data_IF_392583360519
#
_entry.id   IF_392583360519
#
_cell.length_a   1.000
_cell.length_b   1.000
_cell.length_c   1.000
_cell.angle_alpha   90.00
_cell.angle_beta   90.00
_cell.angle_gamma   90.00
#
_symmetry.space_group_name_H-M   'P 1'
#
loop_
_entity.id
_entity.type
_entity.pdbx_description
1 polymer ?
#
# COMPACT_ATOMS: atom_id res chain seq x y z
N UNK A 1 -4.89 -44.09 -71.70
CA UNK A 1 -4.26 -44.09 -70.17
C UNK A 1 -3.65 -42.67 -69.89
N UNK A 2 -4.07 -41.68 -69.49
CA UNK A 2 -3.59 -40.15 -68.73
C UNK A 2 -2.51 -40.62 -67.88
N UNK A 3 -1.61 -39.77 -68.11
CA UNK A 3 -0.57 -39.33 -67.19
C UNK A 3 -1.37 -38.48 -65.97
N UNK A 4 -0.62 -39.02 -65.10
CA UNK A 4 -0.88 -37.88 -63.45
C UNK A 4 0.51 -37.83 -62.96
N UNK A 5 0.45 -36.57 -63.20
CA UNK A 5 1.67 -35.97 -62.42
C UNK A 5 1.49 -35.50 -60.75
N UNK A 6 2.45 -35.76 -60.55
CA UNK A 6 2.66 -35.85 -59.02
C UNK A 6 3.01 -34.40 -58.70
N UNK A 7 2.17 -33.71 -57.75
CA UNK A 7 2.57 -32.24 -57.36
C UNK A 7 3.03 -32.57 -55.53
N UNK A 8 4.30 -31.88 -55.47
CA UNK A 8 4.39 -31.76 -54.41
C UNK A 8 4.25 -30.16 -54.25
N UNK A 9 3.44 -29.99 -52.62
CA UNK A 9 3.01 -28.81 -51.90
C UNK A 9 4.26 -28.50 -50.80
N UNK A 10 5.67 -27.98 -51.16
CA UNK A 10 6.53 -26.87 -50.71
C UNK A 10 5.96 -26.09 -49.37
N UNK A 11 5.86 -26.61 -48.50
CA UNK A 11 5.32 -26.10 -47.08
C UNK A 11 6.19 -25.30 -46.87
N UNK A 12 6.33 -23.68 -46.68
CA UNK A 12 6.84 -22.58 -46.15
C UNK A 12 6.52 -22.37 -45.01
N UNK A 13 7.03 -23.03 -43.96
CA UNK A 13 7.24 -22.69 -42.55
C UNK A 13 7.80 -20.87 -42.42
N UNK A 14 6.70 -20.06 -42.16
CA UNK A 14 7.06 -18.65 -41.85
C UNK A 14 7.30 -18.83 -40.40
N UNK A 15 8.66 -18.29 -40.08
CA UNK A 15 8.88 -17.95 -38.60
C UNK A 15 8.43 -16.86 -38.14
N UNK A 16 7.44 -16.81 -37.81
CA UNK A 16 6.92 -15.68 -36.88
C UNK A 16 8.58 -15.24 -35.55
N UNK A 17 8.81 -14.12 -35.88
CA UNK A 17 9.87 -12.97 -34.96
C UNK A 17 9.18 -12.56 -33.96
N UNK A 18 8.80 -13.50 -33.19
CA UNK A 18 8.58 -12.83 -31.82
C UNK A 18 9.28 -11.56 -31.25
N UNK A 19 8.67 -10.66 -31.57
CA UNK A 19 9.12 -9.22 -31.03
C UNK A 19 9.52 -9.38 -29.38
N UNK A 20 10.92 -9.35 -28.47
CA UNK A 20 10.50 -9.09 -27.63
C UNK A 20 9.17 -7.83 -26.85
N UNK A 21 8.87 -8.21 -26.24
CA UNK A 21 7.54 -7.12 -25.50
C UNK A 21 9.09 -6.39 -24.46
N UNK A 22 9.20 -5.09 -25.16
CA UNK A 22 9.23 -3.84 -24.21
C UNK A 22 9.19 -4.16 -23.02
N UNK A 23 9.96 -4.17 -21.76
CA UNK A 23 9.35 -4.12 -20.34
C UNK A 23 9.24 -2.47 -20.55
N UNK A 24 8.46 -2.32 -20.14
CA UNK A 24 7.96 -0.57 -19.96
C UNK A 24 8.38 -0.29 -18.57
N UNK A 25 9.21 -0.21 -17.97
CA UNK A 25 9.44 0.07 -16.29
C UNK A 25 9.25 1.56 -16.22
N UNK A 26 8.11 1.83 -16.55
CA UNK A 26 7.14 3.19 -15.69
C UNK A 26 7.93 3.15 -14.67
N UNK A 27 8.58 4.53 -14.27
CA UNK A 27 9.26 5.06 -13.08
C UNK A 27 8.04 5.07 -12.07
N UNK A 28 8.48 4.78 -10.80
CA UNK A 28 7.94 4.92 -9.69
C UNK A 28 7.96 6.73 -9.14
N UNK A 29 6.38 7.34 -9.73
CA UNK A 29 6.46 8.78 -8.85
C UNK A 29 6.53 8.97 -7.35
N UNK A 30 7.67 9.64 -6.73
CA UNK A 30 7.87 9.44 -5.46
C UNK A 30 7.17 10.64 -4.87
N UNK A 31 6.30 11.06 -3.89
CA UNK A 31 5.90 12.03 -3.02
C UNK A 31 6.43 12.43 -1.82
N UNK A 32 7.03 11.25 -0.98
CA UNK A 32 6.94 11.41 -0.18
C UNK A 32 8.23 10.41 -0.03
N UNK A 33 9.96 10.62 1.12
CA UNK A 33 10.41 9.39 1.69
C UNK A 33 10.30 10.08 3.59
N UNK A 34 10.58 8.70 4.33
CA UNK A 34 10.67 8.64 5.80
C UNK A 34 11.63 8.09 5.83
N UNK A 35 12.42 8.61 6.84
CA UNK A 35 13.50 7.99 7.11
C UNK A 35 12.67 6.62 8.10
N UNK A 36 13.67 5.51 7.76
CA UNK A 36 13.56 4.22 8.75
C UNK A 36 14.49 4.28 10.06
N UNK A 37 14.35 4.07 11.41
CA UNK A 37 15.56 4.32 12.10
C UNK A 37 15.47 3.52 13.30
N UNK A 38 16.51 2.54 13.76
CA UNK A 38 16.49 1.82 14.92
C UNK A 38 17.86 2.39 15.57
N UNK A 39 17.72 2.48 16.76
CA UNK A 39 18.44 3.11 17.45
C UNK A 39 19.34 4.03 17.10
N UNK A 40 19.17 5.09 16.59
CA UNK A 40 19.69 5.99 16.02
C UNK A 40 20.51 6.31 14.50
N UNK A 41 20.15 4.72 14.50
CA UNK A 41 20.34 4.42 12.91
C UNK A 41 20.15 4.73 11.69
N UNK A 42 20.10 4.53 10.96
CA UNK A 42 19.40 4.71 9.25
C UNK A 42 19.13 3.51 8.81
N UNK A 43 18.24 2.85 8.85
CA UNK A 43 18.05 1.67 8.50
C UNK A 43 17.42 1.12 6.96
N UNK A 44 16.69 2.41 6.67
CA UNK A 44 15.50 2.74 4.98
C UNK A 44 15.58 3.65 5.35
N UNK A 45 14.42 3.53 4.13
CA UNK A 45 13.73 4.67 3.94
C UNK A 45 12.01 3.77 3.34
N UNK A 46 11.15 4.60 4.33
CA UNK A 46 9.62 3.95 4.07
C UNK A 46 9.16 5.49 2.50
N UNK A 47 8.74 4.80 1.26
CA UNK A 47 8.39 5.81 0.44
C UNK A 47 7.06 5.84 0.14
N UNK A 48 6.54 6.70 0.10
CA UNK A 48 5.11 6.97 -0.40
C UNK A 48 5.05 7.58 -2.22
N UNK A 49 4.48 6.60 -2.89
CA UNK A 49 4.38 7.39 -4.45
C UNK A 49 3.72 8.64 -4.28
N UNK A 50 3.46 9.24 -5.44
CA UNK A 50 2.52 10.54 -5.49
C UNK A 50 1.30 9.62 -5.93
N UNK A 51 0.86 10.35 -5.18
CA UNK A 51 -1.07 10.23 -4.96
C UNK A 51 -1.48 9.96 -6.63
N UNK A 52 -2.30 8.87 -6.50
CA UNK A 52 -3.22 8.67 -7.62
C UNK A 52 -5.11 8.96 -7.11
N UNK A 53 -5.90 9.43 -8.22
CA UNK A 53 -7.06 9.80 -7.58
C UNK A 53 -7.84 8.65 -8.78
N UNK A 54 -9.22 7.87 -8.04
CA UNK A 54 -9.59 6.80 -8.77
C UNK A 54 -11.46 7.00 -8.54
N UNK A 55 -11.84 6.86 -9.46
CA UNK A 55 -13.93 6.88 -9.19
C UNK A 55 -14.36 5.05 -8.77
N UNK A 56 -14.00 4.84 -7.55
CA UNK A 56 -14.43 3.00 -6.85
C UNK A 56 -13.74 2.34 -7.26
N UNK A 57 -12.50 2.29 -7.21
CA UNK A 57 -11.31 1.34 -8.17
C UNK A 57 -11.29 1.50 -9.46
N UNK A 58 -11.76 2.50 -10.37
CA UNK A 58 -11.75 2.48 -11.89
C UNK A 58 -11.23 3.57 -11.89
N UNK A 59 -10.95 3.77 -13.81
CA UNK A 59 -10.14 5.24 -14.34
C UNK A 59 -9.44 6.11 -13.29
N UNK A 60 -8.48 5.24 -13.06
CA UNK A 60 -7.59 5.69 -11.98
C UNK A 60 -6.56 6.65 -12.77
N UNK A 61 -6.12 8.08 -12.14
CA UNK A 61 -5.22 8.99 -12.92
C UNK A 61 -4.18 10.17 -11.85
N UNK A 62 -3.51 10.91 -12.53
CA UNK A 62 -2.43 11.09 -11.31
C UNK A 62 -3.25 12.99 -11.51
N UNK A 63 -3.96 12.77 -11.41
CA UNK A 63 -5.14 14.35 -11.43
C UNK A 63 -6.64 14.15 -11.46
N UNK A 64 -6.91 14.69 -9.85
CA UNK A 64 -8.51 14.23 -9.45
C UNK A 64 -9.44 14.33 -10.79
N UNK A 65 -10.01 13.87 -11.37
CA UNK A 65 -11.74 13.94 -11.87
C UNK A 65 -12.77 14.07 -11.45
N UNK A 66 -13.88 15.12 -11.72
CA UNK A 66 -15.41 15.34 -10.61
C UNK A 66 -15.61 14.14 -10.39
N UNK A 67 -15.16 12.65 -10.92
CA UNK A 67 -16.15 11.96 -10.15
C UNK A 67 -15.16 10.82 -9.27
N UNK A 68 -14.20 11.62 -8.66
CA UNK A 68 -12.98 10.40 -8.19
C UNK A 68 -13.70 10.57 -6.66
N UNK A 69 -13.89 9.22 -5.84
CA UNK A 69 -14.24 8.93 -5.02
C UNK A 69 -13.21 8.76 -3.69
N UNK A 70 -12.00 7.69 -4.06
CA UNK A 70 -10.91 8.10 -3.26
C UNK A 70 -9.61 8.08 -3.91
N UNK A 71 -8.23 7.95 -3.40
CA UNK A 71 -6.70 7.85 -3.39
C UNK A 71 -6.31 6.85 -3.21
N UNK A 72 -5.16 6.49 -3.79
CA UNK A 72 -4.73 5.68 -3.65
C UNK A 72 -2.86 6.31 -3.71
N UNK A 73 -2.15 5.32 -3.58
CA UNK A 73 -0.79 5.26 -2.74
C UNK A 73 0.04 3.82 -3.15
N UNK A 74 0.69 4.27 -3.72
CA UNK A 74 2.12 2.99 -3.85
C UNK A 74 2.94 2.78 -2.18
N UNK A 75 3.20 2.09 -1.28
CA UNK A 75 3.89 2.36 -0.17
C UNK A 75 5.03 1.31 -0.05
N UNK A 76 6.01 1.84 -0.63
CA UNK A 76 7.38 0.61 -0.59
C UNK A 76 8.38 1.14 0.88
N UNK A 77 8.89 0.11 1.15
CA UNK A 77 9.89 0.23 2.36
C UNK A 77 11.22 -0.46 1.65
N UNK A 78 12.66 0.56 2.20
CA UNK A 78 13.66 0.05 1.40
C UNK A 78 14.78 0.10 2.48
N UNK A 79 15.08 -1.32 3.01
CA UNK A 79 15.43 -1.79 3.98
C UNK A 79 17.22 -1.70 2.92
N UNK A 80 17.62 -0.79 3.88
CA UNK A 80 19.31 -0.36 3.23
C UNK A 80 19.11 0.31 1.95
N UNK A 81 19.88 0.84 1.39
CA UNK A 81 20.45 1.50 -0.06
C UNK A 81 19.84 0.44 -1.24
N UNK A 82 20.04 -0.44 -1.06
CA UNK A 82 19.88 -1.50 -1.47
C UNK A 82 18.92 -2.49 -1.51
N UNK A 83 18.40 -2.29 -0.79
CA UNK A 83 16.72 -3.23 -0.35
C UNK A 83 17.16 -4.41 0.10
N UNK A 84 18.46 -4.83 0.09
CA UNK A 84 18.64 -6.33 0.33
C UNK A 84 18.69 -6.76 1.81
N UNK A 85 18.47 -7.58 2.86
CA UNK A 85 18.54 -8.37 3.86
C UNK A 85 19.71 -8.62 3.98
N UNK A 86 20.24 -9.30 3.23
CA UNK A 86 21.76 -9.44 3.50
C UNK A 86 22.75 -8.39 3.86
N UNK A 87 23.26 -7.78 5.01
CA UNK A 87 24.15 -6.94 5.10
C UNK A 87 23.97 -6.77 6.93
N UNK A 88 24.12 -5.05 7.09
CA UNK A 88 23.60 -4.42 8.16
C UNK A 88 22.55 -4.22 8.86
N UNK A 89 21.78 -5.74 8.88
CA UNK A 89 20.54 -5.88 9.60
C UNK A 89 20.89 -5.62 11.11
N UNK A 90 20.97 -3.95 11.68
CA UNK A 90 21.69 -3.96 13.03
C UNK A 90 20.29 -3.85 13.87
N UNK A 91 18.88 -3.88 12.88
CA UNK A 91 17.33 -4.05 13.76
C UNK A 91 17.51 -5.44 14.05
N UNK A 92 18.43 -6.61 13.35
CA UNK A 92 17.79 -7.51 13.45
C UNK A 92 16.94 -8.16 13.07
N UNK A 93 15.99 -7.67 12.26
CA UNK A 93 14.82 -8.10 11.62
C UNK A 93 14.40 -9.83 10.93
N UNK A 94 13.92 -10.25 11.44
CA UNK A 94 13.78 -11.73 10.75
C UNK A 94 12.97 -11.34 9.19
N UNK A 95 12.00 -10.48 9.59
CA UNK A 95 11.59 -9.86 8.30
C UNK A 95 10.81 -8.46 8.69
N UNK A 96 10.90 -7.76 7.33
CA UNK A 96 9.95 -6.67 7.35
C UNK A 96 8.68 -6.22 7.00
N UNK A 97 7.52 -5.88 7.61
CA UNK A 97 6.64 -5.82 7.38
C UNK A 97 5.81 -4.55 7.64
N UNK A 98 5.04 -4.23 6.87
CA UNK A 98 3.81 -3.30 6.33
C UNK A 98 2.41 -3.46 7.80
N UNK A 99 2.55 -2.45 8.68
CA UNK A 99 1.27 -2.45 9.55
C UNK A 99 -0.02 -1.43 8.73
N UNK A 100 -1.04 -1.45 8.79
CA UNK A 100 -1.69 -0.10 8.86
C UNK A 100 -3.38 -0.18 9.33
N UNK A 101 -3.41 1.52 9.56
CA UNK A 101 -4.68 1.70 10.67
C UNK A 101 -5.29 2.91 9.96
N UNK A 102 -6.37 2.70 9.76
CA UNK A 102 -7.20 3.64 8.98
C UNK A 102 -8.07 4.11 10.32
N UNK A 103 -8.97 5.36 9.98
CA UNK A 103 -9.48 6.48 10.94
C UNK A 103 -10.00 6.84 9.47
N UNK A 104 -11.86 7.02 9.89
CA UNK A 104 -12.55 7.34 9.29
C UNK A 104 -14.03 8.07 9.56
N UNK A 105 -14.92 9.00 9.04
CA UNK A 105 -15.63 9.67 9.51
C UNK A 105 -17.02 9.47 9.19
N UNK A 106 -16.89 8.45 7.91
CA UNK A 106 -17.97 7.98 7.05
C UNK A 106 -18.20 7.04 7.92
N UNK A 107 -19.87 6.69 7.48
CA UNK A 107 -20.81 5.87 7.92
C UNK A 107 -19.91 3.99 8.02
N UNK A 108 -19.80 3.42 8.69
CA UNK A 108 -19.71 2.26 8.97
C UNK A 108 -20.46 1.19 8.91
N UNK A 109 -19.81 -0.03 8.64
CA UNK A 109 -20.65 -1.32 8.56
C UNK A 109 -20.85 -2.15 9.64
N UNK A 110 -21.90 -2.51 10.21
CA UNK A 110 -21.93 -3.34 11.51
C UNK A 110 -20.63 -4.24 11.41
N UNK A 111 -20.06 -4.12 12.69
CA UNK A 111 -18.63 -4.55 12.85
C UNK A 111 -17.66 -3.95 12.57
N UNK A 112 -17.23 -2.54 11.83
CA UNK A 112 -16.38 -1.82 11.75
C UNK A 112 -16.09 -0.70 12.92
N UNK A 113 -15.27 -0.70 13.04
CA UNK A 113 -15.06 0.87 13.72
C UNK A 113 -14.02 1.41 13.11
N UNK A 114 -14.99 2.59 13.83
CA UNK A 114 -14.07 4.34 13.28
C UNK A 114 -12.52 4.35 13.17
N UNK A 115 -11.89 3.76 13.92
CA UNK A 115 -10.54 3.52 14.20
C UNK A 115 -10.33 2.13 14.09
N UNK A 116 -9.47 0.97 13.28
CA UNK A 116 -9.24 -0.17 13.23
C UNK A 116 -8.12 -0.60 12.24
N UNK A 117 -7.36 -1.78 12.20
CA UNK A 117 -6.73 -1.92 11.50
C UNK A 117 -6.79 -2.27 9.89
N UNK A 118 -6.41 -2.15 9.18
CA UNK A 118 -6.60 -1.41 8.22
C UNK A 118 -6.57 -3.09 7.05
N UNK A 119 -7.12 -4.43 7.41
CA UNK A 119 -7.16 -5.62 7.04
C UNK A 119 -8.88 -6.63 7.55
N UNK A 120 -8.69 -7.20 6.21
CA UNK A 120 -10.04 -8.11 6.57
C UNK A 120 -9.71 -9.13 7.76
N UNK A 121 -10.83 -8.90 8.44
CA UNK A 121 -10.78 -9.57 10.40
C UNK A 121 -10.91 -10.87 10.21
N UNK A 122 -11.02 -11.71 8.89
CA UNK A 122 -10.60 -12.89 8.80
C UNK A 122 -9.09 -13.03 8.67
N UNK A 123 -8.20 -12.21 8.78
CA UNK A 123 -6.85 -12.56 8.27
C UNK A 123 -6.26 -13.12 9.95
N UNK A 124 -5.11 -13.99 10.02
CA UNK A 124 -4.62 -14.22 11.21
C UNK A 124 -3.60 -13.48 11.92
N UNK A 125 -2.83 -12.41 11.06
CA UNK A 125 -1.89 -11.43 11.42
C UNK A 125 -2.64 -9.84 11.10
N UNK A 126 -1.89 -8.98 12.28
CA UNK A 126 -2.66 -7.52 11.41
C UNK A 126 -1.35 -7.03 10.20
N UNK A 127 -0.83 -7.74 9.43
CA UNK A 127 -0.39 -6.87 8.39
C UNK A 127 -0.65 -6.69 7.33
N UNK A 128 -0.52 -5.75 6.33
CA UNK A 128 -1.14 -5.47 5.29
C UNK A 128 -0.35 -6.20 4.21
N UNK A 129 0.60 -6.73 3.84
CA UNK A 129 1.40 -7.00 3.52
C UNK A 129 1.47 -8.62 2.94
N UNK A 130 0.01 -8.94 3.53
CA UNK A 130 -0.53 -10.44 3.25
C UNK A 130 -1.49 -10.51 2.02
N UNK A 131 -1.57 -11.88 1.93
CA UNK A 131 -2.25 -12.69 0.67
C UNK A 131 -3.48 -12.05 1.13
N UNK A 132 -4.61 -11.90 0.41
CA UNK A 132 -4.73 -11.43 -0.87
C UNK A 132 -4.58 -10.02 -0.75
N UNK A 133 -4.05 -9.10 0.02
CA UNK A 133 -4.08 -8.07 -0.09
C UNK A 133 -3.07 -7.22 -1.32
N UNK A 134 -3.12 -6.35 -1.91
CA UNK A 134 -1.96 -6.05 -2.76
C UNK A 134 -0.33 -5.84 -2.18
N UNK A 135 0.34 -6.89 -2.43
CA UNK A 135 1.41 -6.92 -1.40
C UNK A 135 2.86 -7.16 -2.89
N UNK A 136 3.86 -6.91 -2.78
CA UNK A 136 5.26 -7.37 -3.06
C UNK A 136 6.53 -7.14 -2.11
N UNK A 137 7.60 -7.97 -3.03
CA UNK A 137 8.67 -8.04 -1.93
C UNK A 137 9.46 -8.49 -2.99
N UNK A 138 10.91 -7.85 -2.56
CA UNK A 138 12.09 -7.75 -3.82
C UNK A 138 11.77 -7.16 -5.18
N UNK A 139 12.10 -7.67 -5.88
CA UNK A 139 12.19 -7.27 -7.47
C UNK A 139 11.24 -8.14 -7.57
N UNK A 140 9.24 -7.58 -7.76
CA UNK A 140 8.57 -8.05 -8.25
C UNK A 140 7.52 -7.36 -9.17
N UNK A 141 6.20 -7.91 -9.69
CA UNK A 141 5.39 -6.93 -10.43
C UNK A 141 4.39 -6.41 -9.37
N UNK A 142 3.87 -5.34 -10.32
CA UNK A 142 2.66 -4.55 -9.81
C UNK A 142 1.39 -5.48 -9.56
N UNK A 143 0.53 -4.77 -8.64
CA UNK A 143 -0.38 -6.10 -9.00
C UNK A 143 -0.94 -6.45 -10.23
N UNK A 144 -1.95 -7.12 -10.61
CA UNK A 144 -2.16 -7.57 -11.77
C UNK A 144 -3.91 -6.77 -12.31
N UNK A 145 -4.95 -6.15 -10.88
CA UNK A 145 -5.49 -5.57 -11.06
C UNK A 145 -4.86 -3.79 -11.16
N UNK A 146 -5.06 -3.50 -12.63
CA UNK A 146 -4.48 -2.16 -13.30
C UNK A 146 -5.53 -0.98 -12.81
N UNK A 147 -6.75 -1.14 -13.40
CA UNK A 147 -7.88 -0.29 -13.13
C UNK A 147 -8.46 0.76 -12.27
N UNK A 148 -7.68 0.63 -11.26
CA UNK A 148 -7.33 1.65 -10.23
C UNK A 148 -5.74 2.52 -10.31
N UNK A 149 -5.13 1.71 -10.85
CA UNK A 149 -4.04 2.28 -11.11
C UNK A 149 -3.48 3.13 -11.74
N UNK A 150 -3.05 3.83 -12.08
CA UNK A 150 -2.62 5.12 -12.89
C UNK A 150 -1.18 4.78 -14.29
N UNK A 151 -1.28 3.84 -13.82
CA UNK A 151 -0.23 3.03 -15.16
C UNK A 151 -1.59 1.76 -15.30
N UNK A 152 -0.56 1.19 -16.80
CA UNK A 152 -1.13 0.03 -17.37
C UNK A 152 -0.19 -1.10 -17.55
N UNK A 153 -0.78 -2.24 -17.33
CA UNK A 153 -0.08 -3.36 -17.40
C UNK A 153 0.30 -3.76 -15.87
N UNK A 154 1.95 -4.16 -15.81
CA UNK A 154 2.36 -4.89 -14.59
C UNK A 154 3.86 -4.18 -14.77
N UNK A 155 3.91 -3.09 -14.00
CA UNK A 155 5.14 -2.33 -14.19
C UNK A 155 6.41 -3.50 -13.30
N UNK A 156 7.43 -3.30 -13.14
CA UNK A 156 8.42 -3.74 -12.44
C UNK A 156 8.56 -2.59 -11.08
N UNK A 157 8.32 -3.34 -9.95
CA UNK A 157 9.00 -2.95 -9.28
C UNK A 157 9.88 -3.66 -7.93
N UNK A 158 11.19 -2.51 -7.28
CA UNK A 158 12.05 -3.34 -6.66
C UNK A 158 11.73 -2.43 -5.31
N UNK A 159 11.66 -3.34 -4.20
CA UNK A 159 11.72 -3.01 -2.56
C UNK A 159 11.89 -4.08 -1.96
N UNK A 160 12.26 -3.33 -0.65
CA UNK A 160 12.21 -4.67 0.50
C UNK A 160 10.53 -5.48 0.90
N UNK A 161 9.58 -4.49 1.09
CA UNK A 161 8.43 -5.07 0.98
C UNK A 161 7.31 -3.74 0.65
N UNK A 162 6.36 -3.90 -0.49
CA UNK A 162 5.89 -2.84 -0.76
C UNK A 162 3.97 -3.44 -0.53
N UNK A 163 3.44 -2.07 -0.27
CA UNK A 163 1.64 -2.46 -0.41
C UNK A 163 1.67 -1.21 -1.75
N UNK A 164 0.39 -1.70 -1.96
CA UNK A 164 -0.60 -0.66 -3.42
C UNK A 164 -2.14 -0.23 -2.36
N UNK A 165 -2.13 0.31 -2.09
CA UNK A 165 -3.71 0.88 -1.32
C UNK A 165 -4.39 1.68 -2.16
N UNK A 166 -5.60 1.42 -2.45
CA UNK A 166 -6.62 2.42 -3.27
C UNK A 166 -8.02 2.78 -2.49
N UNK A 167 -7.89 2.83 -1.69
CA UNK A 167 -9.07 3.48 -0.93
C UNK A 167 -9.97 4.02 -1.04
N UNK A 168 -11.21 3.86 -1.00
CA UNK A 168 -12.52 4.87 -1.40
C UNK A 168 -13.61 4.75 -0.70
N UNK A 169 -14.30 6.39 -0.53
CA UNK A 169 -15.23 6.05 0.43
C UNK A 169 -16.59 6.49 -0.87
N UNK A 170 -17.40 6.15 -1.08
CA UNK A 170 -18.96 6.44 -1.99
C UNK A 170 -19.98 7.42 -1.39
N UNK A 171 -20.67 8.00 -1.48
CA UNK A 171 -21.52 9.45 -0.99
C UNK A 171 -22.98 8.69 0.08
N UNK A 172 -22.58 7.25 -0.50
CA UNK A 172 -23.30 6.35 0.03
C UNK A 172 -23.07 6.61 1.37
N UNK A 173 -21.87 6.17 1.69
CA UNK A 173 -21.57 6.16 2.70
C UNK A 173 -20.85 7.40 3.48
N UNK A 174 -21.48 8.72 2.72
CA UNK A 174 -20.69 9.79 3.79
C UNK A 174 -22.30 10.22 4.96
N UNK A 175 -21.94 11.19 5.74
CA UNK A 175 -23.17 11.52 6.88
C UNK A 175 -23.20 12.88 6.56
N UNK A 176 -24.41 12.77 6.34
CA UNK A 176 -25.63 14.31 6.08
C UNK A 176 -24.86 15.40 7.01
N UNK A 177 -24.25 17.03 6.61
CA UNK A 177 -23.45 17.89 7.35
C UNK A 177 -22.08 17.92 7.51
N UNK A 178 -21.62 16.49 7.21
CA UNK A 178 -20.19 16.51 7.72
C UNK A 178 -18.86 16.09 6.35
N UNK A 179 -18.16 16.28 6.75
CA UNK A 179 -16.83 15.94 5.58
C UNK A 179 -16.79 14.12 5.98
N UNK A 180 -16.34 13.81 4.98
CA UNK A 180 -15.92 12.22 4.77
C UNK A 180 -14.07 12.72 4.93
N UNK A 181 -13.39 11.92 6.05
CA UNK A 181 -12.26 12.66 6.21
C UNK A 181 -11.74 10.72 6.37
N UNK A 182 -10.53 10.41 5.27
CA UNK A 182 -10.18 9.50 5.56
C UNK A 182 -8.49 9.49 5.89
N UNK A 183 -8.04 8.82 7.15
CA UNK A 183 -6.43 8.75 7.25
C UNK A 183 -6.56 7.89 7.45
N UNK A 184 -5.07 7.49 7.24
CA UNK A 184 -4.34 5.86 7.41
C UNK A 184 -2.85 6.42 8.30
N UNK A 185 -2.20 5.57 8.87
CA UNK A 185 -1.50 5.04 9.27
C UNK A 185 -0.62 4.14 9.05
N UNK A 186 0.43 4.24 7.95
CA UNK A 186 1.12 2.37 7.39
C UNK A 186 2.34 2.76 8.15
N UNK A 187 2.78 1.84 8.89
CA UNK A 187 3.89 1.80 10.20
C UNK A 187 4.85 0.41 9.51
N UNK A 188 6.47 0.84 9.55
CA UNK A 188 7.45 -0.63 9.12
C UNK A 188 7.58 -1.37 10.60
N UNK A 189 7.56 -2.65 10.43
CA UNK A 189 7.39 -3.61 11.77
C UNK A 189 8.74 -3.80 11.39
N UNK A 190 9.63 -4.35 12.72
CA UNK A 190 10.35 -5.04 12.39
C UNK A 190 10.21 -6.75 13.10
N UNK A 191 9.73 -7.56 12.36
CA UNK A 191 8.94 -8.73 12.91
C UNK A 191 10.23 -9.86 13.37
N UNK A 192 10.19 -10.54 14.26
CA UNK A 192 11.36 -11.32 15.47
C UNK A 192 10.84 -12.78 15.47
N UNK A 193 11.61 -13.87 15.74
CA UNK A 193 10.34 -14.97 15.79
C UNK A 193 10.81 -15.23 17.14
N UNK A 194 12.07 -14.69 18.10
CA UNK A 194 12.53 -14.90 19.00
C UNK A 194 12.25 -14.04 20.63
N UNK A 195 11.60 -12.91 20.08
CA UNK A 195 11.71 -11.83 20.36
C UNK A 195 10.61 -10.86 20.15
N UNK A 196 10.22 -9.61 21.32
CA UNK A 196 9.29 -8.66 20.22
C UNK A 196 9.46 -8.00 19.44
N UNK A 197 8.43 -7.64 18.43
CA UNK A 197 9.00 -7.14 17.04
C UNK A 197 8.43 -5.50 17.32
N UNK A 198 9.27 -4.69 16.41
CA UNK A 198 9.22 -3.29 16.78
C UNK A 198 8.79 -2.49 15.70
N UNK A 199 8.34 -1.52 16.07
CA UNK A 199 7.63 -0.52 14.93
C UNK A 199 9.05 0.54 15.15
N UNK A 200 9.29 0.32 13.31
CA UNK A 200 10.31 1.62 12.98
C UNK A 200 10.85 2.82 12.93
N UNK A 201 9.29 2.78 12.04
CA UNK A 201 8.77 4.17 11.44
C UNK A 201 7.44 4.08 10.93
N UNK A 202 6.66 4.96 10.74
CA UNK A 202 5.70 5.39 10.26
C UNK A 202 5.15 6.51 9.19
N UNK A 203 4.49 6.68 8.24
CA UNK A 203 4.04 7.68 7.84
C UNK A 203 2.27 7.76 7.56
N UNK A 204 2.08 9.17 7.98
CA UNK A 204 0.36 8.96 7.86
C UNK A 204 0.11 9.69 6.00
N UNK A 205 -0.86 9.56 6.04
CA UNK A 205 -1.62 9.80 4.90
C UNK A 205 -3.31 9.75 4.53
N UNK A 206 -4.45 10.43 4.09
CA UNK A 206 -5.21 10.18 3.74
C UNK A 206 -5.71 11.36 2.77
N UNK A 207 -7.21 11.36 2.69
CA UNK A 207 -8.03 12.65 1.73
C UNK A 207 -9.15 12.81 2.90
N UNK A 208 -9.76 14.04 2.32
CA UNK A 208 -10.85 14.79 2.87
C UNK A 208 -11.64 14.45 1.44
N UNK A 209 -13.10 14.17 1.59
CA UNK A 209 -13.90 15.04 0.76
C UNK A 209 -15.16 16.19 1.36
N UNK A 210 -15.09 17.21 1.24
CA UNK A 210 -15.75 18.18 2.04
C UNK A 210 -17.53 18.05 1.28
N UNK A 211 -18.37 18.60 2.53
CA UNK A 211 -19.48 17.91 2.50
C UNK A 211 -20.38 19.40 1.34
N UNK A 212 -21.06 19.15 0.16
CA UNK A 212 -21.14 20.30 -0.21
C UNK A 212 -22.93 21.20 -0.18
N UNK A 213 -23.22 20.08 0.61
CA UNK A 213 -25.00 20.78 1.20
C UNK A 213 -26.12 19.93 0.29
N UNK A 214 -27.18 20.05 0.95
CA UNK A 214 -28.59 19.34 0.15
C UNK A 214 -28.36 17.74 0.20
N UNK A 215 -29.15 16.78 -1.13
CA UNK A 215 -29.13 15.94 -1.36
C UNK A 215 -27.75 15.61 -2.64
N UNK A 216 -27.19 16.15 -2.14
CA UNK A 216 -25.52 16.08 -3.61
C UNK A 216 -24.63 16.47 -3.00
N UNK A 217 -24.05 15.15 -2.84
CA UNK A 217 -22.80 14.87 -3.02
C UNK A 217 -21.71 15.09 -1.65
N UNK A 218 -20.16 15.15 -2.26
CA UNK A 218 -18.90 15.33 -1.45
C UNK A 218 -18.30 15.68 -2.43
N UNK A 219 -17.34 16.76 -2.49
CA UNK A 219 -15.97 17.36 -3.29
C UNK A 219 -15.27 16.03 -3.53
N UNK A 220 -14.77 16.20 -4.74
CA UNK A 220 -13.45 15.01 -5.44
C UNK A 220 -12.40 15.02 -4.00
N UNK A 221 -11.88 13.84 -3.73
CA UNK A 221 -10.89 13.54 -2.50
C UNK A 221 -9.90 14.78 -3.10
N UNK A 222 -9.90 15.37 -1.59
CA UNK A 222 -8.29 16.57 -1.42
C UNK A 222 -7.22 15.54 -0.82
N UNK A 223 -5.86 15.31 -1.50
CA UNK A 223 -5.03 14.65 -0.71
C UNK A 223 -4.31 15.22 0.36
N UNK A 224 -4.61 14.85 1.45
CA UNK A 224 -3.81 15.38 2.72
C UNK A 224 -2.31 15.56 3.08
N UNK A 225 -1.56 14.67 2.07
CA UNK A 225 -0.54 14.47 2.03
C UNK A 225 0.38 13.76 2.81
N UNK A 226 1.85 13.30 3.04
CA UNK A 226 1.92 12.27 4.04
C UNK A 226 3.10 13.15 5.02
N UNK A 227 2.72 12.91 6.18
CA UNK A 227 3.61 12.98 7.19
C UNK A 227 4.21 11.74 7.76
N UNK A 228 5.59 12.26 7.72
CA UNK A 228 6.80 11.13 8.31
C UNK A 228 6.95 11.46 10.10
N UNK A 229 6.96 10.07 10.17
CA UNK A 229 6.61 10.07 11.98
C UNK A 229 7.62 8.71 12.76
N UNK A 230 8.37 9.31 13.17
CA UNK A 230 9.64 8.39 13.85
C UNK A 230 8.85 6.92 14.60
N UNK A 231 7.71 7.71 14.78
CA UNK A 231 6.91 6.59 16.38
C UNK A 231 5.32 6.85 15.80
N UNK A 232 4.53 5.46 16.45
CA UNK A 232 3.00 5.49 15.77
C UNK A 232 2.46 6.10 16.47
N UNK A 233 1.65 6.75 16.44
CA UNK A 233 0.80 7.79 17.34
C UNK A 233 -0.31 7.33 17.77
N UNK A 234 -0.44 8.22 18.85
CA UNK A 234 -1.55 7.45 20.29
C UNK A 234 -3.03 6.36 19.35
N UNK A 235 -3.65 7.59 18.37
CA UNK A 235 -4.44 6.18 17.51
C UNK A 235 -4.07 5.10 17.16
N UNK A 236 -3.10 5.00 16.28
CA UNK A 236 -2.64 3.69 16.14
C UNK A 236 -2.37 2.86 17.37
N UNK A 237 -1.55 3.10 18.55
CA UNK A 237 -1.51 2.00 19.69
C UNK A 237 -2.72 1.77 20.12
N UNK A 238 -4.08 2.51 20.41
CA UNK A 238 -5.27 1.92 20.82
C UNK A 238 -5.48 1.10 19.72
N UNK A 239 -5.77 1.34 18.54
CA UNK A 239 -5.88 0.36 17.26
C UNK A 239 -5.23 -0.70 17.53
N UNK A 240 -4.33 -0.88 18.01
CA UNK A 240 -3.59 -2.09 18.36
C UNK A 240 -4.05 -2.94 19.81
N UNK A 241 -4.16 -2.23 20.50
CA UNK A 241 -4.50 -2.63 21.72
C UNK A 241 -5.97 -3.34 21.84
N UNK A 242 -7.06 -2.60 21.11
CA UNK A 242 -8.43 -2.73 21.18
C UNK A 242 -8.44 -3.85 20.05
N UNK A 243 -7.64 -3.99 19.29
CA UNK A 243 -7.90 -5.47 18.10
C UNK A 243 -8.32 -6.17 18.50
N UNK A 244 -9.01 -7.43 18.23
CA UNK A 244 -9.41 -8.81 19.02
C UNK A 244 -8.45 -9.46 18.30
N UNK A 245 -7.28 -9.36 17.62
CA UNK A 245 -6.42 -10.34 17.47
C UNK A 245 -5.72 -10.38 18.19
N UNK A 246 -5.82 -10.85 19.23
CA UNK A 246 -5.33 -10.89 20.51
C UNK A 246 -4.20 -11.88 20.56
N UNK A 247 -3.74 -12.57 19.76
CA UNK A 247 -2.36 -13.61 19.52
C UNK A 247 -1.53 -12.94 18.85
N UNK A 248 -1.61 -11.60 17.80
CA UNK A 248 -0.49 -11.05 17.39
C UNK A 248 -0.10 -10.02 18.53
N UNK A 249 -0.76 -9.43 19.09
CA UNK A 249 -0.84 -8.14 19.69
C UNK A 249 0.00 -7.84 20.46
N UNK A 250 0.85 -9.58 21.18
CA UNK A 250 1.63 -9.76 22.13
C UNK A 250 2.87 -9.59 21.81
N UNK A 251 3.19 -10.07 20.79
CA UNK A 251 4.48 -10.07 19.81
C UNK A 251 4.59 -8.43 19.76
N UNK A 252 3.75 -7.46 19.58
CA UNK A 252 4.87 -6.20 19.44
C UNK A 252 5.03 -5.51 20.37
N UNK A 253 6.19 -5.09 20.48
CA UNK A 253 6.81 -4.20 21.55
C UNK A 253 6.79 -2.58 21.22
N UNK A 254 5.57 -1.91 20.78
CA UNK A 254 4.86 -0.62 20.90
C UNK A 254 5.59 0.21 21.99
N UNK A 255 5.76 -0.17 23.18
CA UNK A 255 6.07 0.86 24.53
C UNK A 255 7.18 1.35 24.19
N UNK A 256 8.36 0.50 24.21
CA UNK A 256 9.63 0.78 23.82
C UNK A 256 10.09 1.89 22.89
N UNK A 257 9.28 1.89 21.80
CA UNK A 257 9.42 2.88 20.91
C UNK A 257 9.42 4.68 21.31
N UNK A 258 8.45 4.38 22.67
CA UNK A 258 8.20 5.94 22.98
C UNK A 258 9.44 6.58 23.87
N UNK A 259 10.11 5.63 24.11
CA UNK A 259 11.47 5.98 25.18
C UNK A 259 12.68 6.54 24.55
N UNK A 260 13.24 7.03 23.20
CA UNK A 260 13.80 7.33 22.38
C UNK A 260 13.94 8.96 22.20
N UNK A 261 12.93 9.66 22.88
CA UNK A 261 12.81 11.17 23.02
C UNK A 261 12.49 11.81 24.80
N UNK A 262 13.63 11.31 24.99
CA UNK A 262 13.77 12.46 27.07
C UNK A 262 15.54 12.38 27.03
N UNK A 263 16.54 12.89 26.28
CA UNK A 263 17.74 13.17 27.39
C UNK A 263 17.77 14.79 26.64
#
# INVERSE_FOLDING_TARGET
>A
MQNLRSVLITAATASVLLSPSTVIAEELLVGKACPVSYQQENIGILVFSKEWYHSSRDNASYIASDNATGVGLEIHLFANKTGHLTGDNTARCDQYRLLQVRSTTARLFDGESAVQIDIPDEFDNPFYDNAPLEHGYGMHLTPEDDRDKPWSGRPTRASTVAIYDTPYVSDAYGVEGKNINVQFETCVVCEREDRYDTLLACGTWGYTRDYMGGSTGWTEPEFTGVQCNATPSTTFQQALIRSHRVEYAYWLDWRTSSQAVTR
#
